data_IF_070289019318
#
_entry.id   IF_070289019318
#
_cell.length_a   1.000
_cell.length_b   1.000
_cell.length_c   1.000
_cell.angle_alpha   90.00
_cell.angle_beta   90.00
_cell.angle_gamma   90.00
#
_symmetry.space_group_name_H-M   'P 1'
#
loop_
_entity.id
_entity.type
_entity.pdbx_description
1 polymer ?
#
# COMPACT_ATOMS: atom_id res chain seq x y z
N UNK A 1 -35.52 29.39 -9.35
CA UNK A 1 -35.79 29.04 -8.03
C UNK A 1 -36.17 27.25 -8.15
N UNK A 2 -34.11 27.25 -7.34
CA UNK A 2 -33.90 25.61 -7.31
C UNK A 2 -34.57 25.41 -5.96
N UNK A 3 -35.55 24.61 -5.89
CA UNK A 3 -36.43 23.91 -4.66
C UNK A 3 -35.26 23.48 -3.73
N UNK A 4 -35.31 23.40 -2.46
CA UNK A 4 -34.53 22.70 -1.43
C UNK A 4 -34.21 20.91 -1.36
N UNK A 5 -34.95 20.63 -2.52
CA UNK A 5 -34.88 18.85 -2.62
C UNK A 5 -33.38 18.71 -3.71
N UNK A 6 -33.03 19.82 -4.48
CA UNK A 6 -31.67 19.73 -5.24
C UNK A 6 -30.23 20.12 -4.17
N UNK A 7 -30.46 20.87 -3.02
CA UNK A 7 -29.34 20.73 -2.00
C UNK A 7 -28.99 19.77 -1.58
N UNK A 8 -29.83 18.60 -1.11
CA UNK A 8 -29.92 17.44 -0.56
C UNK A 8 -29.15 16.08 -1.25
N UNK A 9 -29.45 16.30 -2.43
CA UNK A 9 -28.46 15.61 -3.57
C UNK A 9 -27.71 16.00 -4.09
N UNK A 10 -27.17 16.88 -4.01
CA UNK A 10 -26.19 17.30 -4.44
C UNK A 10 -25.10 17.26 -3.14
N UNK A 11 -25.61 17.64 -2.16
CA UNK A 11 -24.85 16.88 -0.69
C UNK A 11 -24.52 15.83 -0.52
N UNK A 12 -25.07 14.91 -0.63
CA UNK A 12 -25.07 13.40 -1.31
C UNK A 12 -24.34 13.02 -1.57
N UNK A 13 -24.20 13.31 -3.15
CA UNK A 13 -23.31 13.21 -4.10
C UNK A 13 -21.50 13.35 -4.14
N UNK A 14 -21.60 14.63 -2.90
CA UNK A 14 -20.26 15.26 -2.85
C UNK A 14 -20.13 14.14 -1.60
N UNK A 15 -20.35 13.49 -0.61
CA UNK A 15 -20.01 12.73 -0.06
C UNK A 15 -19.53 11.35 -0.43
N UNK A 16 -20.85 10.88 -1.35
CA UNK A 16 -20.18 10.05 -1.91
C UNK A 16 -18.68 10.03 -3.18
N UNK A 17 -18.58 11.13 -3.58
CA UNK A 17 -17.48 11.12 -4.53
C UNK A 17 -16.46 11.18 -3.50
N UNK A 18 -16.43 11.74 -2.18
CA UNK A 18 -15.37 11.83 -1.71
C UNK A 18 -14.96 10.55 -0.52
N UNK A 19 -16.14 10.02 -0.63
CA UNK A 19 -15.69 8.47 -0.47
C UNK A 19 -14.80 7.75 -1.13
N UNK A 20 -15.72 7.56 -2.33
CA UNK A 20 -14.81 7.31 -3.52
C UNK A 20 -13.60 7.23 -3.89
N UNK A 21 -13.23 8.57 -4.14
CA UNK A 21 -11.65 9.23 -4.06
C UNK A 21 -11.52 8.14 -2.89
N UNK A 22 -11.68 8.54 -1.65
CA UNK A 22 -11.08 7.86 -0.56
C UNK A 22 -10.40 6.51 -0.75
N UNK A 23 -11.57 5.72 -1.45
CA UNK A 23 -11.43 4.41 -1.42
C UNK A 23 -10.31 4.31 -2.66
N UNK A 24 -10.52 4.80 -3.86
CA UNK A 24 -9.45 4.76 -4.89
C UNK A 24 -7.90 5.18 -4.62
N UNK A 25 -7.86 6.12 -3.40
CA UNK A 25 -6.39 6.27 -3.02
C UNK A 25 -5.89 5.19 -2.50
N UNK A 26 -6.69 4.48 -1.50
CA UNK A 26 -6.46 3.39 -0.57
C UNK A 26 -5.77 2.03 -1.41
N UNK A 27 -6.86 2.03 -2.49
CA UNK A 27 -6.47 1.06 -3.57
C UNK A 27 -5.19 1.26 -4.74
N UNK A 28 -5.16 2.48 -4.93
CA UNK A 28 -3.48 2.85 -5.52
C UNK A 28 -2.17 2.20 -4.48
N UNK A 29 -2.44 3.05 -3.48
CA UNK A 29 -1.46 2.34 -2.44
C UNK A 29 -1.18 0.53 -2.29
N UNK A 30 -2.64 0.39 -1.97
CA UNK A 30 -2.23 -1.28 -2.27
C UNK A 30 -1.72 -2.35 -3.54
N UNK A 31 -1.90 -1.81 -4.65
CA UNK A 31 -1.11 -2.13 -6.23
C UNK A 31 -0.14 -1.90 -6.03
N UNK A 32 0.42 -0.31 -5.62
CA UNK A 32 1.92 -0.17 -5.71
C UNK A 32 2.36 -0.93 -4.12
N UNK A 33 2.04 -1.30 -3.23
CA UNK A 33 3.16 -2.40 -2.40
C UNK A 33 2.75 -3.56 -3.09
N UNK A 34 1.84 -4.45 -3.69
CA UNK A 34 1.88 -5.69 -4.58
C UNK A 34 2.84 -5.58 -5.61
N UNK A 35 2.63 -4.40 -6.73
CA UNK A 35 3.88 -4.25 -7.78
C UNK A 35 4.98 -4.46 -7.10
N UNK A 36 5.12 -3.87 -6.24
CA UNK A 36 6.89 -4.08 -5.49
C UNK A 36 6.93 -5.69 -4.80
N UNK A 37 6.02 -5.99 -3.84
CA UNK A 37 6.16 -7.39 -3.83
C UNK A 37 6.37 -8.49 -4.64
N UNK A 38 5.93 -8.02 -5.77
CA UNK A 38 6.04 -8.47 -7.34
C UNK A 38 7.04 -8.59 -7.79
N UNK A 39 7.94 -7.36 -8.07
CA UNK A 39 9.27 -6.60 -8.71
C UNK A 39 10.16 -7.61 -7.95
N UNK A 40 10.26 -7.91 -6.52
CA UNK A 40 11.13 -8.26 -5.29
C UNK A 40 11.50 -9.87 -5.69
N UNK A 41 10.18 -10.36 -5.93
CA UNK A 41 10.04 -11.81 -6.32
C UNK A 41 10.53 -12.42 -7.07
N UNK A 42 10.53 -11.48 -8.53
CA UNK A 42 10.81 -11.86 -9.96
C UNK A 42 12.56 -11.37 -9.78
N UNK A 43 13.10 -10.47 -9.31
CA UNK A 43 14.55 -10.05 -9.08
C UNK A 43 15.36 -11.64 -8.72
N UNK A 44 14.62 -12.10 -7.55
CA UNK A 44 15.21 -13.17 -6.26
C UNK A 44 14.93 -14.57 -6.81
N UNK A 45 14.78 -14.53 -7.94
CA UNK A 45 14.91 -16.02 -8.03
C UNK A 45 15.89 -17.60 -8.11
N UNK A 46 16.14 -16.95 -7.07
CA UNK A 46 17.56 -17.88 -6.85
C UNK A 46 17.56 -18.49 -4.73
N UNK A 47 16.76 -17.78 -4.33
CA UNK A 47 16.61 -18.54 -2.61
C UNK A 47 15.42 -17.42 -2.19
N UNK A 48 14.35 -18.25 -1.61
CA UNK A 48 13.13 -18.34 -1.02
C UNK A 48 13.15 -16.63 -0.28
N UNK A 49 13.14 -15.48 -0.48
CA UNK A 49 12.91 -14.47 0.29
C UNK A 49 11.32 -14.13 0.65
N UNK A 50 10.96 -14.65 1.81
CA UNK A 50 10.00 -14.06 1.96
C UNK A 50 9.24 -13.09 2.76
N UNK A 51 8.17 -13.10 2.06
CA UNK A 51 7.27 -11.76 2.45
C UNK A 51 7.41 -11.50 4.13
N UNK A 52 7.90 -11.12 5.25
CA UNK A 52 7.20 -10.86 6.34
C UNK A 52 6.53 -9.58 7.24
N UNK A 53 6.72 -8.49 6.34
CA UNK A 53 5.77 -7.28 6.99
C UNK A 53 6.36 -5.92 6.14
N UNK A 54 5.58 -4.89 7.20
CA UNK A 54 5.79 -3.99 6.71
C UNK A 54 7.22 -3.48 7.37
N UNK A 55 8.43 -2.76 7.19
CA UNK A 55 9.50 -1.96 7.99
C UNK A 55 8.62 -1.09 9.22
N UNK A 56 9.16 -1.63 10.21
CA UNK A 56 8.67 -0.15 11.19
C UNK A 56 9.83 0.72 11.28
N UNK A 57 10.83 0.57 11.00
CA UNK A 57 12.08 1.79 11.15
C UNK A 57 11.34 3.02 10.13
N UNK A 58 11.04 2.51 8.48
CA UNK A 58 10.69 3.68 7.93
C UNK A 58 8.96 3.79 7.36
N UNK A 59 8.22 2.41 7.64
CA UNK A 59 6.73 2.52 7.33
C UNK A 59 6.51 2.60 5.67
N UNK A 60 7.59 2.64 5.21
CA UNK A 60 7.39 2.59 3.77
C UNK A 60 7.92 1.83 3.04
N UNK A 61 9.03 1.28 3.25
CA UNK A 61 8.90 -0.62 3.16
C UNK A 61 8.59 -1.75 3.44
N UNK A 62 8.88 -3.04 2.95
CA UNK A 62 8.74 -3.86 2.93
C UNK A 62 9.92 -4.78 3.86
N UNK A 63 9.63 -5.95 4.76
CA UNK A 63 10.19 -6.54 5.22
C UNK A 63 10.40 -8.24 4.34
N UNK A 64 11.89 -8.57 3.73
CA UNK A 64 11.55 -9.78 3.41
C UNK A 64 12.88 -10.46 4.09
N UNK A 65 12.83 -11.96 4.73
CA UNK A 65 13.49 -12.85 4.85
C UNK A 65 14.45 -13.16 4.01
N UNK A 66 15.54 -13.00 4.34
CA UNK A 66 16.25 -13.91 2.87
C UNK A 66 17.50 -14.81 3.84
N UNK A 67 17.32 -16.39 4.22
CA UNK A 67 17.41 -17.14 4.78
C UNK A 67 17.70 -16.88 6.48
N UNK A 68 19.01 -16.46 7.19
CA UNK A 68 19.18 -15.77 8.50
C UNK A 68 18.70 -14.10 8.62
N UNK A 69 18.57 -13.36 7.53
CA UNK A 69 18.42 -12.39 7.98
C UNK A 69 17.19 -11.72 7.51
N UNK A 70 16.35 -10.68 7.80
CA UNK A 70 15.67 -9.47 7.31
C UNK A 70 16.24 -8.71 7.03
N UNK A 71 15.18 -7.54 5.93
CA UNK A 71 15.98 -6.50 4.97
C UNK A 71 15.11 -5.96 4.58
N UNK A 72 14.90 -4.58 4.73
CA UNK A 72 14.16 -3.54 3.82
C UNK A 72 14.42 -3.10 2.87
N UNK A 73 13.21 -2.86 2.11
CA UNK A 73 13.33 -2.52 0.77
C UNK A 73 13.77 -1.28 0.20
N UNK A 74 13.33 -0.11 1.89
CA UNK A 74 13.05 1.48 0.88
C UNK A 74 14.25 1.63 2.06
N UNK A 75 14.64 1.63 3.13
CA UNK A 75 15.59 2.23 4.05
C UNK A 75 16.78 1.38 4.21
N UNK A 76 17.08 0.55 3.27
CA UNK A 76 17.95 -0.37 4.03
C UNK A 76 18.41 -1.01 4.94
N UNK A 77 17.18 -1.18 6.28
CA UNK A 77 17.40 -1.56 7.38
C UNK A 77 17.62 -3.54 7.34
N UNK A 78 18.78 -3.66 8.34
CA UNK A 78 19.05 -5.42 8.11
C UNK A 78 19.10 -5.70 9.75
N UNK A 79 18.51 -7.01 9.92
CA UNK A 79 18.56 -7.94 11.25
C UNK A 79 18.70 -9.14 10.95
N UNK A 80 19.58 -9.48 11.65
CA UNK A 80 19.66 -11.02 11.38
C UNK A 80 19.41 -12.06 12.65
N UNK A 81 18.21 -13.08 12.13
CA UNK A 81 17.57 -13.77 12.93
C UNK A 81 18.01 -15.08 13.71
#
# INVERSE_FOLDING_TARGET
MDGPLMGKRRSRLVEEIETLRREVEQHREKLSTLELIREESRSNSGESDAYEGICAECSNGVLFRSSDYLHCTSCGYRGYL
#
